data_IF_972495495654
#
_entry.id   IF_972495495654
#
_cell.length_a   1.000
_cell.length_b   1.000
_cell.length_c   1.000
_cell.angle_alpha   90.00
_cell.angle_beta   90.00
_cell.angle_gamma   90.00
#
_symmetry.space_group_name_H-M   'P 1'
#
loop_
_entity.id
_entity.type
_entity.pdbx_description
1 polymer ?
#
# COMPACT_ATOMS: atom_id res chain seq x y z
N UNK A 1 11.10 -51.00 -34.83
CA UNK A 1 10.84 -50.37 -33.28
C UNK A 1 11.70 -49.92 -32.79
N UNK A 2 12.88 -50.56 -32.22
CA UNK A 2 13.54 -49.85 -31.63
C UNK A 2 14.97 -48.48 -32.00
N UNK A 3 14.58 -48.37 -33.35
CA UNK A 3 15.24 -47.15 -33.51
C UNK A 3 14.57 -45.67 -33.56
N UNK A 4 13.15 -46.03 -34.31
CA UNK A 4 12.63 -45.04 -33.87
C UNK A 4 12.28 -44.75 -33.02
N UNK A 5 11.90 -45.60 -31.77
CA UNK A 5 12.00 -45.28 -29.78
C UNK A 5 13.35 -43.99 -29.69
N UNK A 6 14.31 -44.97 -30.20
CA UNK A 6 15.60 -43.55 -30.15
C UNK A 6 15.70 -42.76 -30.60
N UNK A 7 15.04 -42.29 -31.88
CA UNK A 7 15.19 -41.08 -31.95
C UNK A 7 14.30 -39.75 -31.38
N UNK A 8 12.89 -40.15 -31.36
CA UNK A 8 11.60 -39.81 -30.32
C UNK A 8 11.96 -39.14 -29.09
N UNK A 9 13.01 -40.16 -28.66
CA UNK A 9 13.71 -40.18 -27.13
C UNK A 9 14.79 -38.47 -27.60
N UNK A 10 15.31 -38.49 -28.46
CA UNK A 10 16.75 -37.58 -28.51
C UNK A 10 15.89 -36.34 -28.89
N UNK A 11 15.10 -36.44 -29.26
CA UNK A 11 13.90 -35.33 -30.24
C UNK A 11 13.49 -34.97 -29.21
N UNK A 12 12.82 -35.73 -27.91
CA UNK A 12 11.90 -35.17 -26.58
C UNK A 12 13.24 -34.37 -25.66
N UNK A 13 14.75 -34.96 -25.43
CA UNK A 13 15.50 -34.32 -24.72
C UNK A 13 16.38 -32.64 -25.69
N UNK A 14 16.21 -32.87 -26.93
CA UNK A 14 16.21 -31.81 -27.60
C UNK A 14 15.36 -30.71 -27.04
N UNK A 15 14.22 -31.31 -27.47
CA UNK A 15 13.01 -30.26 -27.03
C UNK A 15 13.18 -29.33 -25.53
N UNK A 16 13.58 -30.36 -24.65
CA UNK A 16 13.58 -30.49 -22.57
C UNK A 16 14.67 -29.39 -22.76
N UNK A 17 15.86 -28.99 -23.52
CA UNK A 17 17.19 -28.47 -24.16
C UNK A 17 16.88 -27.01 -24.01
N UNK A 18 15.41 -26.48 -24.55
CA UNK A 18 15.39 -25.42 -25.44
C UNK A 18 14.47 -24.97 -24.37
N UNK A 19 13.23 -25.06 -23.46
CA UNK A 19 13.31 -24.20 -22.72
C UNK A 19 13.99 -23.40 -21.58
N UNK A 20 15.35 -23.80 -21.24
CA UNK A 20 15.64 -23.06 -20.41
C UNK A 20 16.58 -22.29 -20.45
N UNK A 21 16.24 -21.47 -21.45
CA UNK A 21 17.54 -19.98 -21.60
C UNK A 21 15.86 -19.41 -21.55
N UNK A 22 16.09 -19.05 -20.28
CA UNK A 22 14.85 -17.43 -19.95
C UNK A 22 16.05 -16.21 -19.88
N UNK A 23 15.98 -15.86 -21.28
CA UNK A 23 16.69 -14.59 -21.76
C UNK A 23 16.57 -13.79 -20.12
N UNK A 24 17.25 -13.60 -19.31
CA UNK A 24 17.21 -12.45 -17.98
C UNK A 24 16.50 -11.11 -18.69
N UNK A 25 15.04 -10.87 -18.94
CA UNK A 25 14.95 -9.77 -18.91
C UNK A 25 14.62 -8.63 -17.92
N UNK A 26 16.24 -8.03 -18.51
CA UNK A 26 16.55 -6.85 -18.10
C UNK A 26 15.16 -6.09 -17.33
N UNK A 27 15.15 -5.75 -16.48
CA UNK A 27 13.52 -5.41 -15.83
C UNK A 27 14.32 -3.36 -15.39
N UNK A 28 13.12 -2.83 -16.41
CA UNK A 28 13.84 -1.60 -16.02
C UNK A 28 12.88 -0.95 -15.12
N UNK A 29 12.87 0.30 -14.88
CA UNK A 29 12.01 0.82 -13.21
C UNK A 29 10.67 0.50 -13.10
N UNK A 30 10.05 0.93 -14.62
CA UNK A 30 8.78 0.68 -14.72
C UNK A 30 8.46 -0.90 -14.37
N UNK A 31 9.30 -1.32 -15.15
CA UNK A 31 9.35 -3.18 -15.07
C UNK A 31 8.83 -3.39 -13.29
N UNK A 32 9.76 -2.77 -12.98
CA UNK A 32 10.16 -2.97 -11.34
C UNK A 32 8.96 -2.62 -10.80
N UNK A 33 8.10 -1.69 -10.58
CA UNK A 33 6.96 -0.53 -10.25
C UNK A 33 6.12 -1.59 -10.45
N UNK A 34 5.61 -2.26 -11.81
CA UNK A 34 4.47 -2.94 -12.12
C UNK A 34 4.35 -4.51 -11.25
N UNK A 35 5.61 -5.11 -11.76
CA UNK A 35 5.67 -6.48 -10.65
C UNK A 35 5.65 -6.04 -8.91
N UNK A 36 6.52 -4.99 -8.56
CA UNK A 36 6.13 -4.72 -6.84
C UNK A 36 4.37 -4.47 -6.65
N UNK A 37 3.67 -3.94 -7.40
CA UNK A 37 2.34 -3.41 -7.22
C UNK A 37 2.07 -4.86 -7.39
N UNK A 38 1.99 -5.62 -8.39
CA UNK A 38 1.01 -6.82 -8.54
C UNK A 38 1.17 -7.92 -7.71
N UNK A 39 2.76 -7.83 -6.97
CA UNK A 39 2.83 -9.11 -6.05
C UNK A 39 2.79 -8.78 -4.74
N UNK A 40 2.25 -7.18 -4.51
CA UNK A 40 2.61 -7.17 -3.36
C UNK A 40 1.46 -7.28 -2.43
N UNK A 41 1.83 -7.68 -1.05
CA UNK A 41 0.86 -8.50 0.27
C UNK A 41 0.12 -6.97 0.59
N UNK A 42 0.38 -5.99 0.82
CA UNK A 42 -0.13 -5.00 0.66
C UNK A 42 -1.83 -4.64 -0.29
N UNK A 43 -1.34 -4.90 -1.35
CA UNK A 43 -2.16 -4.45 -2.56
C UNK A 43 -3.49 -5.55 -2.03
N UNK A 44 -3.08 -7.25 -1.90
CA UNK A 44 -4.16 -8.03 -1.58
C UNK A 44 -4.82 -7.47 -0.37
N UNK A 45 -4.13 -7.19 0.69
CA UNK A 45 -5.17 -6.43 1.89
C UNK A 45 -6.25 -5.45 1.13
N UNK A 46 -5.28 -4.69 0.77
CA UNK A 46 -6.57 -3.81 0.03
C UNK A 46 -7.34 -4.11 -0.76
N UNK A 47 -7.18 -5.14 -1.66
CA UNK A 47 -8.67 -5.78 -2.28
C UNK A 47 -9.68 -6.08 -1.30
N UNK A 48 -9.25 -7.20 -0.20
CA UNK A 48 -9.70 -7.72 0.32
C UNK A 48 -10.70 -6.43 0.86
N UNK A 49 -10.38 -5.67 1.80
CA UNK A 49 -10.52 -4.61 2.39
C UNK A 49 -11.58 -4.09 1.22
N UNK A 50 -11.81 -3.69 -0.24
CA UNK A 50 -12.52 -3.11 -1.35
C UNK A 50 -13.92 -4.21 -0.79
N UNK A 51 -13.17 -5.40 -1.20
CA UNK A 51 -14.41 -6.68 -1.64
C UNK A 51 -15.83 -6.99 -0.55
N UNK A 52 -15.01 -6.07 0.93
CA UNK A 52 -15.60 -6.26 2.34
C UNK A 52 -16.57 -4.89 2.43
N UNK A 53 -16.22 -4.06 1.63
CA UNK A 53 -16.62 -2.67 1.58
C UNK A 53 -18.06 -2.66 0.80
N UNK A 54 -17.68 -3.90 -0.18
CA UNK A 54 -18.45 -4.19 -1.64
C UNK A 54 -19.97 -4.54 -0.86
N UNK A 55 -19.52 -6.03 -0.11
CA UNK A 55 -20.36 -6.81 0.47
C UNK A 55 -21.52 -5.51 1.64
N UNK A 56 -20.19 -4.95 2.05
CA UNK A 56 -21.33 -4.07 3.13
C UNK A 56 -22.22 -3.35 2.59
N UNK A 57 -22.15 -2.52 1.19
CA UNK A 57 -23.06 -2.09 0.23
C UNK A 57 -23.85 -2.61 -0.22
N UNK A 58 -23.88 -3.97 -0.77
CA UNK A 58 -24.77 -4.98 -1.27
C UNK A 58 -26.04 -5.14 0.11
N UNK A 59 -25.37 -5.60 1.43
CA UNK A 59 -25.93 -5.55 2.55
C UNK A 59 -26.62 -4.76 2.90
N UNK A 60 -26.33 -3.47 2.70
CA UNK A 60 -27.48 -1.58 3.20
C UNK A 60 -28.48 -1.54 1.63
N UNK A 61 -28.18 -2.34 0.56
CA UNK A 61 -29.79 -2.30 -0.34
C UNK A 61 -29.81 -3.34 -0.10
N UNK A 62 -29.90 -4.74 0.59
CA UNK A 62 -30.61 -5.43 0.43
C UNK A 62 -31.81 -5.55 2.24
N UNK A 63 -30.73 -4.64 3.03
CA UNK A 63 -31.82 -4.55 4.48
C UNK A 63 -32.51 -3.54 3.82
N UNK A 64 -32.10 -2.81 3.47
CA UNK A 64 -33.55 -1.46 2.79
C UNK A 64 -34.76 -1.76 1.96
N UNK A 65 -34.41 -2.94 1.18
CA UNK A 65 -35.46 -3.33 0.02
C UNK A 65 -36.27 -4.75 0.67
N UNK A 66 -35.53 -5.60 1.33
CA UNK A 66 -36.00 -7.51 1.30
C UNK A 66 -36.00 -6.96 2.77
N UNK A 67 -37.25 -7.97 3.26
CA UNK A 67 -37.45 -8.68 4.75
C UNK A 67 -36.83 -9.44 5.23
N UNK A 68 -36.32 -9.36 6.69
CA UNK A 68 -35.50 -10.32 7.50
C UNK A 68 -36.51 -11.58 7.55
N UNK A 69 -36.14 -12.66 7.35
CA UNK A 69 -37.32 -13.99 7.21
C UNK A 69 -36.61 -14.94 8.35
N UNK A 70 -36.70 -14.94 9.55
CA UNK A 70 -36.65 -16.29 10.55
C UNK A 70 -37.50 -16.95 11.20
N UNK A 71 -36.76 -18.58 11.14
CA UNK A 71 -38.22 -19.59 11.30
C UNK A 71 -37.51 -19.99 13.29
N UNK A 72 -38.36 -20.52 13.99
CA UNK A 72 -37.58 -21.09 15.51
C UNK A 72 -38.78 -21.86 15.35
N UNK A 73 -38.35 -22.70 16.93
CA UNK A 73 -39.09 -23.74 17.93
C UNK A 73 -38.67 -23.60 19.18
N UNK A 74 -39.05 -23.42 19.82
CA UNK A 74 -39.37 -23.75 21.77
C UNK A 74 -40.02 -24.59 22.33
N UNK A 75 -39.39 -25.49 22.99
CA UNK A 75 -39.91 -26.13 23.91
C UNK A 75 -39.75 -25.93 25.66
N UNK A 76 -41.06 -25.69 26.42
CA UNK A 76 -40.82 -25.52 27.84
C UNK A 76 -41.83 -26.65 28.58
N UNK A 77 -41.48 -26.51 29.70
CA UNK A 77 -42.28 -27.38 30.65
C UNK A 77 -42.41 -26.09 31.81
N UNK A 78 -43.78 -26.03 32.25
CA UNK A 78 -44.13 -25.19 33.06
C UNK A 78 -44.94 -26.07 34.69
N UNK A 79 -44.37 -26.01 35.81
CA UNK A 79 -44.42 -27.04 36.81
C UNK A 79 -45.11 -26.06 37.72
N UNK A 80 -46.31 -26.21 38.11
CA UNK A 80 -47.55 -25.58 39.32
C UNK A 80 -48.99 -24.37 39.04
N UNK A 81 -48.86 -23.65 39.12
CA UNK A 81 -50.67 -23.36 38.79
C UNK A 81 -50.06 -22.66 37.32
N UNK A 82 -50.92 -23.47 36.54
CA UNK A 82 -51.11 -22.38 35.01
C UNK A 82 -52.60 -22.48 34.19
N UNK A 83 -52.42 -21.28 33.10
CA UNK A 83 -53.90 -21.25 32.38
C UNK A 83 -54.06 -22.51 31.30
N UNK A 84 -54.91 -23.54 31.56
CA UNK A 84 -54.78 -24.43 30.03
C UNK A 84 -55.73 -24.18 28.93
N UNK A 85 -54.96 -24.05 27.84
CA UNK A 85 -55.34 -23.25 26.85
C UNK A 85 -56.86 -23.77 26.31
N UNK A 86 -56.98 -24.85 26.52
CA UNK A 86 -58.71 -25.70 25.54
C UNK A 86 -59.95 -25.24 26.56
N UNK A 87 -59.54 -24.79 28.51
CA UNK A 87 -60.95 -24.25 28.84
C UNK A 87 -60.59 -23.09 29.42
N UNK A 88 -59.86 -22.53 29.32
CA UNK A 88 -58.84 -21.26 30.06
C UNK A 88 -59.51 -21.33 31.86
N UNK A 89 -59.31 -22.13 32.14
CA UNK A 89 -59.35 -22.19 33.55
C UNK A 89 -57.76 -22.23 34.21
N UNK A 90 -58.13 -22.55 35.52
CA UNK A 90 -56.52 -22.43 36.19
C UNK A 90 -56.54 -24.02 36.76
N UNK A 91 -55.51 -24.56 36.03
CA UNK A 91 -55.02 -25.98 36.92
C UNK A 91 -53.57 -25.89 36.94
N UNK A 92 -53.44 -26.72 38.32
CA UNK A 92 -51.85 -27.23 39.11
C UNK A 92 -51.45 -28.46 38.54
N UNK A 93 -50.85 -28.16 37.74
CA UNK A 93 -50.26 -29.52 37.02
C UNK A 93 -48.84 -29.31 36.32
N UNK A 94 -47.80 -29.90 35.86
CA UNK A 94 -46.99 -29.71 35.26
C UNK A 94 -47.48 -29.46 33.27
N UNK A 95 -47.21 -29.13 32.95
CA UNK A 95 -47.77 -28.70 31.19
C UNK A 95 -46.31 -29.03 30.58
N UNK A 96 -46.63 -28.98 29.24
CA UNK A 96 -45.44 -28.70 28.77
C UNK A 96 -45.82 -28.20 26.98
N UNK A 97 -45.19 -27.61 26.70
CA UNK A 97 -45.61 -26.67 25.44
C UNK A 97 -44.15 -26.70 24.75
N UNK A 98 -44.86 -26.98 23.18
CA UNK A 98 -43.73 -26.38 22.11
C UNK A 98 -44.27 -25.89 20.98
N UNK A 99 -43.89 -24.53 20.51
CA UNK A 99 -43.99 -23.98 19.41
C UNK A 99 -43.30 -23.91 18.35
N UNK A 100 -44.16 -23.83 17.30
CA UNK A 100 -43.60 -23.68 16.02
C UNK A 100 -43.97 -21.63 15.54
N UNK A 101 -43.09 -21.05 15.08
CA UNK A 101 -42.71 -20.00 14.49
C UNK A 101 -42.40 -19.79 13.00
N UNK A 102 -42.65 -18.82 12.19
CA UNK A 102 -41.84 -18.01 11.11
C UNK A 102 -42.38 -16.89 11.31
N UNK A 103 -41.81 -16.16 10.89
CA UNK A 103 -41.57 -14.41 10.53
C UNK A 103 -40.93 -13.60 9.91
N UNK A 104 -41.29 -12.61 8.92
CA UNK A 104 -40.77 -12.00 8.64
C UNK A 104 -41.14 -10.49 8.90
N UNK A 105 -39.88 -9.47 8.64
CA UNK A 105 -39.95 -7.87 9.26
C UNK A 105 -39.26 -7.37 7.64
N UNK A 106 -39.82 -5.56 7.17
CA UNK A 106 -39.22 -4.98 6.34
C UNK A 106 -39.64 -3.74 7.51
N UNK A 107 -38.50 -2.83 7.50
CA UNK A 107 -39.29 -1.45 7.98
C UNK A 107 -39.46 -0.70 6.31
N UNK A 108 -40.72 0.04 6.70
CA UNK A 108 -40.80 0.62 5.65
C UNK A 108 -40.56 2.12 5.31
N UNK A 109 -40.39 2.55 6.73
CA UNK A 109 -39.69 3.85 7.30
C UNK A 109 -39.19 4.05 8.25
N UNK A 110 -37.99 4.20 8.16
CA UNK A 110 -36.89 4.48 9.66
C UNK A 110 -36.42 5.72 9.76
N UNK A 111 -36.99 6.80 9.40
CA UNK A 111 -36.35 7.76 9.22
C UNK A 111 -35.02 8.00 8.37
N UNK A 112 -35.70 7.91 7.20
CA UNK A 112 -34.36 7.75 6.11
C UNK A 112 -32.97 6.85 6.14
N UNK A 113 -32.85 6.27 7.42
CA UNK A 113 -31.57 5.63 7.68
C UNK A 113 -30.92 4.99 6.95
N UNK A 114 -31.84 3.79 5.81
CA UNK A 114 -31.42 2.94 5.41
C UNK A 114 -31.03 3.64 3.80
N UNK A 115 -31.61 4.77 3.67
CA UNK A 115 -30.58 5.78 2.37
C UNK A 115 -29.95 6.34 2.77
N UNK A 116 -29.64 6.79 3.81
CA UNK A 116 -28.13 6.84 4.58
C UNK A 116 -27.01 6.17 4.36
N UNK A 117 -27.58 4.97 5.09
CA UNK A 117 -26.62 3.67 5.31
C UNK A 117 -26.18 3.00 3.81
N UNK A 118 -26.99 3.27 2.99
CA UNK A 118 -26.66 3.17 1.64
C UNK A 118 -25.44 4.56 0.76
N UNK A 119 -25.88 5.47 1.36
CA UNK A 119 -24.81 6.48 0.53
C UNK A 119 -23.97 6.81 1.30
N UNK A 120 -23.71 6.05 2.81
CA UNK A 120 -22.12 6.00 3.69
C UNK A 120 -21.54 4.53 2.90
N UNK A 121 -22.09 3.39 2.87
CA UNK A 121 -21.28 2.05 2.28
C UNK A 121 -21.27 2.68 0.93
N UNK A 122 -22.08 2.85 0.09
CA UNK A 122 -21.57 3.53 -1.42
C UNK A 122 -20.12 4.80 -1.55
N UNK A 123 -19.92 5.84 0.07
CA UNK A 123 -18.49 6.53 0.00
C UNK A 123 -17.58 5.66 0.68
N UNK A 124 -17.91 4.71 1.35
CA UNK A 124 -16.96 3.91 1.80
C UNK A 124 -16.49 3.08 0.74
N UNK A 125 -17.25 2.13 -0.36
CA UNK A 125 -16.24 0.97 -1.21
C UNK A 125 -15.70 2.65 -1.75
N UNK A 126 -16.15 3.71 -2.36
CA UNK A 126 -15.19 4.21 -3.15
C UNK A 126 -13.74 5.46 -2.34
N UNK A 127 -14.05 5.26 -1.19
CA UNK A 127 -12.88 5.72 -0.12
C UNK A 127 -11.87 3.97 -0.13
N UNK A 128 -12.25 2.97 -0.25
CA UNK A 128 -11.42 1.96 -0.51
C UNK A 128 -10.98 1.62 -1.68
N UNK A 129 -11.49 1.66 -2.68
CA UNK A 129 -10.38 2.20 -3.92
C UNK A 129 -9.48 3.27 -4.21
N UNK A 130 -9.57 4.66 -3.75
CA UNK A 130 -8.43 5.31 -3.16
C UNK A 130 -7.39 4.73 -2.53
N UNK A 131 -7.84 4.12 -1.42
CA UNK A 131 -6.66 3.83 -0.75
C UNK A 131 -5.58 3.02 -0.89
N UNK A 132 -6.58 2.00 -2.07
CA UNK A 132 -5.55 1.69 -3.15
C UNK A 132 -4.88 2.07 -3.69
N UNK A 133 -5.41 2.97 -4.71
CA UNK A 133 -4.66 3.51 -5.32
C UNK A 133 -3.37 4.43 -4.16
N UNK A 134 -3.66 4.84 -3.30
CA UNK A 134 -2.51 5.51 -2.66
C UNK A 134 -1.40 4.60 -2.27
N UNK A 135 -1.98 3.19 -1.78
CA UNK A 135 -1.23 2.00 -1.46
C UNK A 135 0.01 1.73 -2.56
N UNK A 136 -0.41 1.73 -3.92
CA UNK A 136 -0.48 1.51 -4.96
C UNK A 136 0.76 2.41 -5.57
N UNK A 137 0.52 3.87 -5.38
CA UNK A 137 1.74 4.62 -5.13
C UNK A 137 2.73 4.95 -4.41
N UNK A 138 2.45 4.72 -3.33
CA UNK A 138 3.60 4.32 -1.76
C UNK A 138 4.42 3.36 -2.16
N UNK A 139 4.18 2.14 -2.94
CA UNK A 139 4.64 1.44 -3.37
C UNK A 139 5.60 1.60 -4.27
N UNK A 140 5.09 2.32 -5.67
CA UNK A 140 6.02 2.77 -6.69
C UNK A 140 6.89 3.82 -5.96
N UNK A 141 7.00 4.70 -5.47
CA UNK A 141 7.36 5.53 -4.86
C UNK A 141 9.00 4.49 -3.96
N UNK A 142 8.47 3.93 -3.17
CA UNK A 142 9.55 2.81 -2.55
C UNK A 142 10.09 1.78 -3.43
N UNK A 143 9.58 1.59 -4.29
CA UNK A 143 10.46 0.35 -5.45
C UNK A 143 11.66 1.41 -6.30
N UNK A 144 11.39 2.56 -6.21
CA UNK A 144 11.94 4.05 -7.11
C UNK A 144 13.00 4.36 -6.91
N UNK A 145 12.68 4.51 -5.21
CA UNK A 145 13.76 4.98 -4.24
C UNK A 145 14.85 3.44 -4.06
N UNK A 146 14.40 2.50 -3.77
CA UNK A 146 15.32 1.13 -3.74
C UNK A 146 15.80 0.60 -4.91
N UNK A 147 15.38 0.79 -6.13
CA UNK A 147 16.04 0.91 -7.51
C UNK A 147 17.00 1.55 -7.85
N UNK A 148 16.80 2.90 -7.30
CA UNK A 148 18.07 4.26 -7.38
C UNK A 148 18.45 3.96 -6.42
N UNK A 149 18.94 2.94 -5.11
CA UNK A 149 19.34 2.79 -4.27
C UNK A 149 20.68 1.69 -4.77
N UNK A 150 20.30 0.78 -5.62
CA UNK A 150 20.77 -0.28 -6.16
C UNK A 150 22.04 0.67 -7.47
N UNK A 151 21.25 1.19 -8.12
CA UNK A 151 21.76 2.08 -9.46
C UNK A 151 23.06 2.67 -8.79
N UNK A 152 22.76 3.48 -7.53
CA UNK A 152 23.77 4.67 -6.98
C UNK A 152 25.45 3.68 -6.66
N UNK A 153 24.81 2.37 -5.27
CA UNK A 153 25.97 1.37 -5.24
C UNK A 153 26.47 0.75 -6.56
N UNK A 154 25.96 0.37 -7.46
CA UNK A 154 26.31 -0.14 -8.26
C UNK A 154 27.69 0.38 -9.08
N UNK A 155 27.07 1.74 -9.80
CA UNK A 155 28.00 2.92 -10.26
C UNK A 155 29.14 3.29 -8.98
N UNK A 156 29.21 3.44 -7.91
CA UNK A 156 30.21 3.23 -6.80
C UNK A 156 31.27 2.34 -6.67
N UNK A 157 30.64 0.93 -6.71
CA UNK A 157 31.57 -0.19 -6.74
C UNK A 157 32.24 -0.12 -8.29
N UNK A 158 31.88 -0.14 -9.24
CA UNK A 158 32.63 0.46 -10.44
C UNK A 158 33.42 1.33 -10.37
N UNK A 159 32.91 2.27 -9.66
CA UNK A 159 33.98 3.62 -9.97
C UNK A 159 35.59 3.39 -8.84
N UNK A 160 35.67 2.28 -7.80
CA UNK A 160 36.40 2.44 -6.29
C UNK A 160 37.00 0.70 -7.59
N UNK A 161 36.78 -0.17 -8.17
CA UNK A 161 37.22 -0.97 -8.89
C UNK A 161 38.28 -0.52 -9.62
N UNK A 162 37.98 0.94 -10.36
CA UNK A 162 38.72 1.18 -11.21
C UNK A 162 39.97 1.94 -10.46
N UNK A 163 39.57 2.52 -9.41
CA UNK A 163 40.63 3.55 -8.19
C UNK A 163 41.52 1.89 -7.87
N UNK A 164 41.04 0.55 -7.45
CA UNK A 164 41.97 -0.12 -6.61
C UNK A 164 42.83 -0.92 -8.34
N UNK A 165 42.20 -0.77 -9.30
CA UNK A 165 43.13 -0.94 -10.52
C UNK A 165 43.74 0.11 -11.12
N UNK A 166 43.87 1.46 -10.59
CA UNK A 166 44.72 2.18 -10.88
C UNK A 166 45.78 2.53 -9.81
N UNK A 167 45.64 2.36 -8.26
CA UNK A 167 46.82 1.86 -7.10
C UNK A 167 47.31 0.74 -7.26
N UNK A 168 46.99 -0.38 -8.11
CA UNK A 168 47.50 -1.73 -7.97
C UNK A 168 48.98 -1.46 -8.98
N UNK A 169 48.48 -0.66 -10.19
CA UNK A 169 49.48 -0.29 -11.23
C UNK A 169 50.39 0.23 -10.34
N UNK A 170 50.35 1.43 -9.14
CA UNK A 170 50.90 2.67 -8.92
C UNK A 170 52.02 1.74 -8.11
N UNK A 171 51.52 0.37 -6.89
CA UNK A 171 52.28 -0.71 -5.89
C UNK A 171 53.28 -0.85 -7.35
N UNK A 172 53.06 -1.18 -8.27
CA UNK A 172 53.92 -2.25 -8.93
C UNK A 172 55.07 -0.99 -9.64
N UNK A 173 54.62 -0.17 -9.95
CA UNK A 173 55.43 0.93 -10.62
C UNK A 173 56.80 1.36 -9.84
N UNK A 174 56.01 1.66 -8.24
CA UNK A 174 57.05 2.31 -6.89
C UNK A 174 57.73 1.21 -6.76
N UNK A 175 57.73 -0.34 -6.83
CA UNK A 175 58.19 -1.41 -6.24
C UNK A 175 59.40 -1.51 -7.52
N UNK A 176 58.98 -1.09 -8.84
CA UNK A 176 60.69 -1.36 -9.57
C UNK A 176 61.22 0.24 -9.78
N UNK A 177 60.73 1.46 -8.97
CA UNK A 177 61.45 2.33 -8.64
C UNK A 177 62.27 2.09 -7.36
N UNK A 178 61.98 1.34 -6.50
CA UNK A 178 62.55 1.21 -5.36
C UNK A 178 63.68 0.15 -5.97
N UNK A 179 63.59 -0.72 -6.03
CA UNK A 179 64.62 -1.94 -7.17
C UNK A 179 65.65 -1.25 -7.40
N UNK A 180 65.42 0.32 -8.27
CA UNK A 180 66.19 1.06 -8.66
C UNK A 180 67.24 2.11 -7.99
N UNK A 181 66.75 2.24 -6.79
CA UNK A 181 67.07 2.92 -5.74
C UNK A 181 66.39 4.64 -6.25
N UNK A 182 65.35 4.83 -7.35
CA UNK A 182 64.78 5.69 -7.32
C UNK A 182 63.59 6.27 -6.34
N UNK A 183 63.35 5.60 -5.33
CA UNK A 183 62.09 5.31 -4.56
C UNK A 183 62.44 5.06 -3.34
N UNK A 184 62.05 5.69 -2.24
CA UNK A 184 62.26 5.25 -0.58
C UNK A 184 61.32 4.13 -0.46
N UNK A 185 61.91 3.07 0.59
CA UNK A 185 61.12 1.70 0.89
C UNK A 185 59.50 2.27 1.82
N UNK A 186 59.64 3.66 2.34
CA UNK A 186 58.43 4.10 2.98
C UNK A 186 57.27 4.56 1.99
N UNK A 187 57.70 4.86 0.92
CA UNK A 187 56.55 5.62 -0.18
C UNK A 187 56.24 4.39 -0.77
N UNK A 188 56.53 3.18 -1.10
CA UNK A 188 56.03 2.16 -1.16
C UNK A 188 55.26 1.44 -0.49
N UNK A 189 55.64 1.76 0.84
CA UNK A 189 54.60 1.11 1.86
C UNK A 189 53.62 2.02 2.17
N UNK A 190 53.65 3.11 1.80
CA UNK A 190 52.36 4.08 1.82
C UNK A 190 51.39 3.71 0.96
N UNK A 191 52.04 3.79 -0.47
CA UNK A 191 51.06 3.10 -1.12
C UNK A 191 50.30 1.82 -1.32
N UNK A 192 51.18 0.95 -0.93
CA UNK A 192 50.46 -0.66 -0.06
C UNK A 192 49.26 -0.03 0.71
N UNK A 193 49.73 0.18 1.57
CA UNK A 193 48.53 1.13 2.44
C UNK A 193 47.68 1.50 2.03
N UNK A 194 48.05 2.41 0.81
CA UNK A 194 46.71 3.23 0.17
C UNK A 194 45.63 2.23 -0.47
N UNK A 195 46.39 1.39 -1.23
CA UNK A 195 45.73 0.19 -1.54
C UNK A 195 44.95 -0.77 -0.70
N UNK A 196 45.34 -1.48 0.40
CA UNK A 196 44.34 -1.71 1.68
C UNK A 196 43.20 -1.33 2.19
N UNK A 197 43.37 -0.33 2.08
CA UNK A 197 42.32 0.82 2.58
C UNK A 197 41.09 1.18 1.11
N UNK A 198 41.49 0.97 -0.14
CA UNK A 198 40.52 0.87 -1.27
C UNK A 198 40.09 -0.39 -1.37
N UNK A 199 40.94 -1.78 -1.00
CA UNK A 199 40.57 -2.76 -1.33
C UNK A 199 39.30 -2.96 -0.02
N UNK A 200 39.59 -2.67 1.08
CA UNK A 200 38.62 -2.45 1.77
C UNK A 200 37.34 -1.97 1.73
N UNK A 201 37.67 -0.94 1.37
CA UNK A 201 36.16 -0.24 0.50
C UNK A 201 35.70 -0.53 -0.52
N UNK A 202 36.59 -1.61 -1.39
CA UNK A 202 35.79 -2.11 -2.21
C UNK A 202 34.51 -2.79 -1.53
N UNK A 203 35.56 -3.69 -0.82
CA UNK A 203 34.82 -4.50 -0.28
C UNK A 203 33.02 -4.44 0.98
N UNK A 204 33.24 -3.48 1.57
CA UNK A 204 32.24 -2.90 1.80
C UNK A 204 31.47 -1.97 0.98
N UNK A 205 31.71 -1.07 0.04
CA UNK A 205 30.63 -0.83 -0.92
C UNK A 205 30.23 -2.07 -1.71
N UNK A 206 30.94 -2.78 -1.74
CA UNK A 206 29.71 -4.05 -2.60
C UNK A 206 28.89 -5.12 -2.05
N UNK A 207 29.12 -5.03 -0.25
CA UNK A 207 28.69 -5.49 0.65
C UNK A 207 26.75 -4.70 0.71
N UNK A 208 27.19 -2.93 0.94
CA UNK A 208 26.23 -2.19 0.41
C UNK A 208 25.07 -2.28 -0.91
N UNK A 209 26.30 -2.37 -1.95
CA UNK A 209 25.19 -3.13 -3.36
C UNK A 209 24.30 -4.03 -3.15
N UNK A 210 24.54 -5.17 -2.27
CA UNK A 210 24.25 -6.77 -2.46
C UNK A 210 22.77 -6.05 -1.08
N UNK A 211 23.08 -4.93 -0.18
CA UNK A 211 22.04 -5.04 0.54
C UNK A 211 20.84 -4.23 0.15
N UNK A 212 21.47 -3.13 -1.05
CA UNK A 212 20.38 -2.31 -1.57
C UNK A 212 19.55 -3.12 -2.73
N UNK A 213 20.43 -4.09 -3.13
CA UNK A 213 19.75 -5.47 -4.01
C UNK A 213 18.80 -6.18 -3.59
N UNK A 214 18.86 -6.12 -2.44
CA UNK A 214 18.12 -6.94 -1.45
C UNK A 214 16.78 -6.85 -0.90
N UNK A 215 16.92 -5.43 -0.23
CA UNK A 215 16.01 -4.26 -0.20
C UNK A 215 15.03 -4.11 -1.24
N UNK A 216 15.85 -3.99 -2.31
CA UNK A 216 14.89 -4.12 -3.72
C UNK A 216 14.25 -4.80 -4.02
N UNK A 217 14.66 -6.52 -4.00
CA UNK A 217 14.04 -7.72 -3.96
C UNK A 217 12.85 -7.81 -3.28
N UNK A 218 12.85 -7.10 -1.53
CA UNK A 218 12.41 -7.55 -0.76
C UNK A 218 10.69 -6.45 -1.02
N UNK A 219 11.09 -5.26 -1.14
CA UNK A 219 10.25 -4.25 -1.78
C UNK A 219 9.19 -5.06 -2.80
N UNK A 220 10.02 -5.72 -4.05
CA UNK A 220 9.21 -5.96 -4.66
C UNK A 220 7.94 -7.66 -4.80
N UNK A 221 8.14 -8.18 -3.38
CA UNK A 221 8.20 -9.61 -3.12
C UNK A 221 8.84 -10.13 -3.95
N UNK A 222 9.72 -10.36 -4.56
CA UNK A 222 11.05 -10.82 -5.67
C UNK A 222 11.55 -12.18 -4.80
N UNK A 223 11.20 -13.36 -5.41
CA UNK A 223 11.53 -14.58 -4.89
C UNK A 223 13.37 -14.39 -4.41
N UNK A 224 13.73 -14.38 -3.36
CA UNK A 224 15.44 -14.03 -2.87
C UNK A 224 16.11 -15.32 -3.59
N UNK A 225 16.36 -16.59 -3.80
CA UNK A 225 16.68 -17.14 -3.68
C UNK A 225 16.75 -17.33 -6.30
N UNK A 226 16.02 -15.98 -6.74
CA UNK A 226 16.10 -15.67 -8.02
C UNK A 226 17.15 -14.58 -7.89
N UNK A 227 17.72 -14.67 -9.26
CA UNK A 227 18.85 -13.54 -9.86
C UNK A 227 17.72 -12.64 -10.75
N UNK A 228 17.91 -11.44 -10.00
CA UNK A 228 17.23 -10.20 -10.99
C UNK A 228 18.59 -9.18 -11.40
N UNK A 229 17.82 -9.16 -12.57
CA UNK A 229 18.82 -8.02 -13.87
C UNK A 229 17.77 -7.02 -13.85
N UNK A 230 18.70 -5.35 -13.53
CA UNK A 230 18.10 -4.32 -13.85
C UNK A 230 18.86 -3.30 -14.73
N UNK A 231 18.08 -2.64 -15.36
CA UNK A 231 18.40 -1.55 -16.70
C UNK A 231 19.28 -0.48 -15.47
N UNK A 232 20.86 -0.36 -16.15
CA UNK A 232 21.89 0.79 -15.71
C UNK A 232 21.49 2.29 -16.45
N UNK A 233 21.13 2.03 -17.54
CA UNK A 233 21.27 2.71 -18.77
C UNK A 233 20.94 4.36 -18.61
N UNK A 234 19.83 4.51 -17.13
CA UNK A 234 20.03 5.76 -17.37
C UNK A 234 20.89 6.66 -16.43
N UNK A 235 21.60 6.06 -16.50
CA UNK A 235 22.91 6.49 -15.43
C UNK A 235 24.61 6.51 -16.87
N UNK A 236 24.30 6.06 -17.34
CA UNK A 236 26.02 5.84 -18.75
C UNK A 236 26.28 7.58 -18.39
N UNK A 237 27.26 7.84 -18.92
CA UNK A 237 28.42 8.81 -18.90
C UNK A 237 27.92 9.54 -20.18
N UNK A 238 27.26 9.10 -21.07
CA UNK A 238 26.37 10.28 -22.02
C UNK A 238 25.28 11.13 -21.25
N UNK A 239 24.40 10.19 -20.25
CA UNK A 239 23.51 10.62 -19.37
C UNK A 239 24.09 11.65 -18.62
N UNK A 240 25.21 11.25 -17.84
CA UNK A 240 26.05 12.34 -16.43
C UNK A 240 26.28 13.34 -17.44
N UNK A 241 26.93 13.69 -18.67
CA UNK A 241 27.53 14.25 -19.26
C UNK A 241 26.67 15.38 -19.71
N UNK A 242 25.49 15.25 -20.13
CA UNK A 242 24.46 16.31 -20.56
C UNK A 242 23.86 16.89 -19.61
N UNK A 243 24.09 16.92 -18.28
CA UNK A 243 23.64 17.42 -17.23
C UNK A 243 22.38 18.71 -16.75
N UNK A 244 23.28 19.83 -17.86
CA UNK A 244 22.09 21.15 -18.09
C UNK A 244 21.50 21.02 -19.43
N UNK A 245 21.60 20.04 -20.01
CA UNK A 245 20.36 20.04 -21.35
C UNK A 245 19.22 18.82 -20.52
N UNK A 246 19.41 18.15 -19.77
CA UNK A 246 18.83 17.39 -18.60
C UNK A 246 17.67 18.19 -18.00
N UNK A 247 17.86 19.70 -17.36
CA UNK A 247 17.52 20.00 -17.13
C UNK A 247 17.03 21.47 -17.83
N UNK A 248 17.70 21.85 -18.89
CA UNK A 248 16.88 22.49 -19.74
C UNK A 248 15.71 21.91 -20.21
N UNK A 249 14.93 20.34 -20.24
CA UNK A 249 13.54 20.34 -20.42
C UNK A 249 12.62 20.00 -18.98
N UNK A 250 13.38 20.16 -17.86
CA UNK A 250 12.60 20.26 -17.07
C UNK A 250 12.11 21.37 -16.25
N UNK A 251 12.68 22.69 -16.73
CA UNK A 251 12.55 24.31 -16.37
C UNK A 251 11.01 24.67 -16.60
N UNK A 252 9.95 24.00 -16.86
CA UNK A 252 8.66 24.05 -17.13
C UNK A 252 8.23 25.00 -15.46
N UNK A 253 8.15 26.70 -15.75
CA UNK A 253 8.34 27.19 -14.07
C UNK A 253 6.54 26.58 -13.60
N UNK A 254 6.74 25.57 -12.85
CA UNK A 254 4.98 25.03 -12.09
C UNK A 254 4.64 26.34 -11.28
N UNK A 255 3.20 26.62 -11.89
CA UNK A 255 2.01 27.17 -10.76
C UNK A 255 2.07 26.67 -9.70
N UNK A 256 2.69 26.97 -8.37
CA UNK A 256 2.20 26.35 -7.27
C UNK A 256 1.17 25.94 -6.96
N UNK A 257 0.23 27.52 -7.00
CA UNK A 257 -1.29 27.41 -6.68
C UNK A 257 -2.25 26.63 -7.95
N UNK A 258 -1.80 26.13 -9.16
CA UNK A 258 -2.24 25.30 -10.25
C UNK A 258 -1.70 23.72 -9.16
N UNK A 259 -0.69 23.76 -9.08
CA UNK A 259 -0.81 22.31 -8.52
C UNK A 259 -1.17 21.97 -6.97
N UNK A 260 -1.40 22.73 -6.54
CA UNK A 260 -2.26 22.52 -4.85
C UNK A 260 -3.77 22.22 -5.64
N UNK A 261 -4.20 23.04 -5.79
CA UNK A 261 -5.76 22.74 -6.73
C UNK A 261 -5.65 21.06 -7.63
N UNK A 262 -4.69 20.90 -8.24
CA UNK A 262 -4.92 19.59 -8.96
C UNK A 262 -4.52 18.26 -7.81
N UNK A 263 -3.88 18.77 -7.24
CA UNK A 263 -3.05 18.20 -6.11
C UNK A 263 -4.81 17.82 -5.03
N UNK A 264 -5.97 18.31 -4.49
CA UNK A 264 -6.81 18.54 -3.97
C UNK A 264 -7.69 17.32 -4.80
N UNK A 265 -8.12 17.47 -6.23
CA UNK A 265 -8.94 17.18 -7.17
C UNK A 265 -8.23 15.90 -7.30
N UNK A 266 -7.08 15.39 -7.52
CA UNK A 266 -6.37 14.30 -7.88
C UNK A 266 -6.24 13.25 -6.38
N UNK A 267 -5.43 13.72 -5.74
CA UNK A 267 -5.02 12.80 -5.00
C UNK A 267 -5.95 12.14 -3.81
N UNK A 268 -5.59 11.01 -3.79
CA UNK A 268 -6.68 9.95 -2.98
C UNK A 268 -6.71 10.24 -1.07
N UNK A 269 -5.48 10.58 -0.88
CA UNK A 269 -5.88 11.50 0.58
C UNK A 269 -7.25 12.67 0.73
N UNK A 270 -7.10 13.16 -0.55
CA UNK A 270 -8.15 14.53 -0.15
C UNK A 270 -9.10 13.63 -0.26
N UNK A 271 -9.60 13.15 -1.23
CA UNK A 271 -10.77 12.15 -1.71
C UNK A 271 -11.24 11.18 -0.09
N UNK A 272 -10.32 10.68 0.32
CA UNK A 272 -10.27 9.68 1.71
C UNK A 272 -10.99 11.19 2.73
N UNK A 273 -10.73 11.98 2.98
CA UNK A 273 -11.14 13.05 3.84
C UNK A 273 -12.00 13.57 3.69
N UNK A 274 -12.26 14.06 2.92
CA UNK A 274 -13.77 14.08 2.14
C UNK A 274 -14.73 13.47 2.76
N UNK A 275 -14.57 12.12 1.85
CA UNK A 275 -15.62 10.99 2.12
C UNK A 275 -15.87 10.97 3.50
N UNK A 276 -14.85 10.95 4.65
CA UNK A 276 -14.98 10.76 5.58
C UNK A 276 -16.30 12.13 6.43
N UNK A 277 -15.62 12.86 6.21
CA UNK A 277 -16.24 13.94 6.41
C UNK A 277 -18.00 14.21 6.01
N UNK A 278 -18.18 13.97 5.19
CA UNK A 278 -19.76 13.35 4.30
C UNK A 278 -20.18 12.17 5.24
N UNK A 279 -19.21 11.15 5.53
CA UNK A 279 -20.21 10.48 6.36
C UNK A 279 -20.57 10.42 7.29
N UNK A 280 -19.73 11.47 8.11
CA UNK A 280 -20.11 12.03 9.44
C UNK A 280 -21.20 13.05 9.55
N UNK A 281 -21.32 13.73 8.36
CA UNK A 281 -22.48 14.49 8.09
C UNK A 281 -23.69 14.08 7.43
N UNK A 282 -23.48 12.75 6.90
CA UNK A 282 -24.92 11.79 7.00
C UNK A 282 -25.66 10.81 7.99
N UNK A 283 -24.27 10.77 8.94
CA UNK A 283 -24.75 10.13 10.30
C UNK A 283 -25.38 10.65 11.31
N UNK A 284 -24.91 12.27 11.46
CA UNK A 284 -25.76 13.24 12.18
C UNK A 284 -27.05 13.68 11.32
N UNK A 285 -27.11 13.68 10.08
CA UNK A 285 -28.29 13.42 9.21
C UNK A 285 -29.05 12.63 9.95
N UNK A 286 -28.60 10.95 9.58
CA UNK A 286 -29.30 10.06 10.45
C UNK A 286 -30.14 10.40 11.76
N UNK A 287 -29.03 10.33 12.81
CA UNK A 287 -29.33 10.98 13.79
C UNK A 287 -30.68 11.62 14.49
N UNK A 288 -30.48 13.03 13.46
CA UNK A 288 -31.97 14.20 13.56
C UNK A 288 -32.96 12.90 13.49
N UNK A 289 -32.77 12.90 12.30
CA UNK A 289 -34.25 12.25 11.81
C UNK A 289 -34.55 10.70 12.19
N UNK A 290 -33.79 9.95 13.18
CA UNK A 290 -34.44 9.13 14.07
C UNK A 290 -35.35 9.90 15.28
N UNK A 291 -35.47 11.31 15.39
CA UNK A 291 -36.82 11.76 15.84
C UNK A 291 -38.21 11.29 15.41
N UNK A 292 -38.10 11.28 13.82
CA UNK A 292 -39.39 10.76 13.07
C UNK A 292 -39.92 9.72 13.71
N UNK A 293 -41.48 9.10 12.99
CA UNK A 293 -42.03 8.08 13.43
C UNK A 293 -41.25 7.13 12.34
N UNK A 294 -41.39 5.77 13.06
CA UNK A 294 -40.75 4.53 11.97
C UNK A 294 -42.20 3.82 11.59
N UNK A 295 -41.63 2.99 10.64
CA UNK A 295 -42.74 2.02 10.26
C UNK A 295 -42.70 0.90 9.79
N UNK A 296 -43.16 0.16 10.13
CA UNK A 296 -42.33 -1.67 10.21
C UNK A 296 -43.80 -2.25 9.57
N UNK A 297 -43.63 -3.03 8.49
CA UNK A 297 -44.54 -4.13 8.05
C UNK A 297 -44.25 -5.44 8.46
N UNK A 298 -44.75 -6.49 9.96
CA UNK A 298 -44.33 -7.85 9.48
C UNK A 298 -45.35 -9.00 9.60
N UNK A 299 -45.31 -9.90 9.61
CA UNK A 299 -46.13 -11.11 8.97
C UNK A 299 -45.67 -12.36 9.61
N UNK A 300 -46.69 -13.25 9.84
CA UNK A 300 -45.66 -14.12 10.01
C UNK A 300 -46.83 -15.78 10.42
N UNK A 301 -45.91 -16.86 10.42
CA UNK A 301 -47.00 -18.63 10.91
C UNK A 301 -46.68 -18.80 12.44
N UNK A 302 -47.17 -19.38 13.09
CA UNK A 302 -47.43 -19.82 14.23
C UNK A 302 -48.05 -21.16 15.00
N UNK A 303 -47.58 -22.13 15.07
CA UNK A 303 -48.14 -23.16 15.82
C UNK A 303 -48.04 -23.40 16.50
N UNK A 304 -48.66 -24.49 17.55
CA UNK A 304 -48.06 -24.89 19.00
C UNK A 304 -48.81 -26.59 19.49
N UNK A 305 -48.22 -27.12 20.41
CA UNK A 305 -48.60 -27.93 20.75
C UNK A 305 -48.77 -28.44 22.36
N UNK A 306 -49.40 -28.85 22.98
CA UNK A 306 -49.20 -28.77 24.18
C UNK A 306 -50.05 -29.94 24.89
N UNK A 307 -49.58 -29.88 26.02
CA UNK A 307 -49.93 -31.30 26.62
C UNK A 307 -49.46 -31.63 27.99
N UNK A 308 -50.38 -32.27 29.07
CA UNK A 308 -49.66 -32.09 30.47
C UNK A 308 -49.41 -33.74 30.56
N UNK A 309 -48.27 -33.95 31.21
CA UNK A 309 -47.47 -35.00 31.12
C UNK A 309 -48.00 -35.69 32.74
N UNK A 310 -47.82 -35.61 33.57
CA UNK A 310 -48.54 -35.50 34.65
C UNK A 310 -49.29 -36.15 35.18
N UNK A 311 -50.41 -35.97 34.10
CA UNK A 311 -51.97 -35.86 34.25
C UNK A 311 -52.78 -37.05 33.38
N UNK A 312 -52.42 -38.22 34.33
CA UNK A 312 -52.78 -39.52 33.51
C UNK A 312 -54.63 -39.42 32.67
N UNK A 313 -55.17 -38.87 33.03
CA UNK A 313 -56.33 -38.45 32.75
C UNK A 313 -57.20 -37.99 31.50
N UNK A 314 -55.67 -36.62 31.37
CA UNK A 314 -55.83 -35.90 30.17
C UNK A 314 -55.21 -37.18 28.75
N UNK A 315 -56.52 -36.83 27.99
CA UNK A 315 -56.13 -37.54 26.78
C UNK A 315 -55.30 -36.54 25.77
N UNK A 316 -53.93 -36.08 25.34
CA UNK A 316 -53.88 -34.81 24.92
C UNK A 316 -54.38 -34.85 23.12
N UNK A 317 -55.01 -34.19 22.30
CA UNK A 317 -55.12 -34.22 20.81
C UNK A 317 -53.88 -34.74 20.17
N UNK A 318 -53.68 -35.35 18.88
CA UNK A 318 -52.27 -35.62 18.73
C UNK A 318 -51.46 -35.07 18.38
N UNK A 319 -50.43 -34.65 18.15
CA UNK A 319 -49.35 -33.45 17.78
C UNK A 319 -49.66 -32.87 16.30
N UNK A 320 -50.41 -33.65 15.32
CA UNK A 320 -50.53 -33.80 13.87
C UNK A 320 -51.66 -32.75 14.12
N UNK A 321 -52.36 -33.07 14.44
CA UNK A 321 -54.27 -32.09 15.16
C UNK A 321 -53.57 -31.10 16.00
N UNK A 322 -53.39 -31.04 17.06
CA UNK A 322 -52.62 -29.67 17.18
C UNK A 322 -52.32 -28.78 16.57
N UNK A 323 -51.17 -29.41 15.96
CA UNK A 323 -50.49 -28.47 14.77
C UNK A 323 -50.79 -27.71 13.88
N UNK A 324 -51.74 -28.55 13.26
CA UNK A 324 -52.80 -28.43 12.14
C UNK A 324 -53.95 -27.23 12.70
N UNK A 325 -54.51 -27.38 13.86
CA UNK A 325 -55.84 -26.52 14.22
C UNK A 325 -55.60 -25.32 14.86
N UNK A 326 -53.73 -25.20 15.81
CA UNK A 326 -53.30 -24.37 16.14
C UNK A 326 -52.63 -23.87 15.09
N UNK A 327 -52.83 -23.72 14.65
CA UNK A 327 -52.08 -23.21 13.40
C UNK A 327 -52.65 -21.81 13.18
N UNK A 328 -51.98 -20.27 12.82
CA UNK A 328 -52.67 -18.99 12.82
C UNK A 328 -51.67 -18.32 11.96
N UNK A 329 -51.70 -17.41 10.91
CA UNK A 329 -51.18 -16.67 10.45
C UNK A 329 -51.52 -14.94 10.75
N UNK A 330 -50.54 -13.99 10.80
CA UNK A 330 -50.81 -12.63 10.69
C UNK A 330 -49.95 -11.95 9.81
N UNK A 331 -50.53 -10.68 9.15
CA UNK A 331 -50.18 -9.31 8.82
C UNK A 331 -49.94 -8.43 9.96
N UNK A 332 -48.69 -7.89 10.06
CA UNK A 332 -49.40 -6.43 10.98
C UNK A 332 -48.24 -4.89 10.46
N UNK A 333 -49.19 -4.03 10.10
CA UNK A 333 -48.12 -2.78 10.47
C UNK A 333 -48.11 -1.94 11.47
N UNK A 334 -47.26 -1.22 12.13
CA UNK A 334 -46.95 -1.29 13.25
C UNK A 334 -46.12 0.41 13.12
N UNK A 335 -46.50 1.48 13.62
CA UNK A 335 -46.09 2.78 13.43
C UNK A 335 -45.36 2.92 15.33
N UNK A 336 -44.15 3.31 15.38
CA UNK A 336 -43.66 3.88 16.23
C UNK A 336 -43.46 5.08 16.49
N UNK A 337 -43.65 6.34 17.15
CA UNK A 337 -43.54 7.50 17.64
C UNK A 337 -42.67 7.92 18.77
N UNK A 338 -41.16 7.91 19.01
CA UNK A 338 -40.81 8.48 20.08
C UNK A 338 -41.29 9.59 20.49
N UNK A 339 -41.71 10.05 21.65
CA UNK A 339 -41.70 10.75 22.69
C UNK A 339 -41.05 11.44 23.49
N UNK A 340 -40.49 10.52 24.52
CA UNK A 340 -39.61 10.67 25.64
C UNK A 340 -38.61 9.17 25.44
N UNK A 341 -37.12 9.51 25.28
CA UNK A 341 -36.32 8.37 25.53
C UNK A 341 -34.91 8.93 26.62
N UNK A 342 -35.38 9.59 27.66
CA UNK A 342 -34.29 10.24 28.23
C UNK A 342 -33.14 10.54 27.91
N UNK A 343 -33.66 11.83 26.51
CA UNK A 343 -32.49 12.77 26.33
C UNK A 343 -31.43 11.24 25.74
N UNK A 344 -31.87 10.52 25.47
CA UNK A 344 -30.55 9.53 24.73
C UNK A 344 -30.42 9.78 23.23
N UNK A 345 -31.53 10.28 22.35
CA UNK A 345 -31.70 10.94 21.46
C UNK A 345 -30.79 12.26 21.17
N UNK A 346 -30.86 13.29 22.07
CA UNK A 346 -30.68 14.59 22.02
C UNK A 346 -28.97 14.24 22.65
N UNK A 347 -28.68 13.43 23.16
CA UNK A 347 -26.93 13.28 23.84
C UNK A 347 -26.24 12.51 22.45
N UNK A 348 -27.40 11.77 21.55
CA UNK A 348 -26.50 10.96 20.05
C UNK A 348 -26.32 11.94 19.36
N UNK A 349 -27.60 13.20 18.85
CA UNK A 349 -27.55 13.90 18.04
C UNK A 349 -25.98 15.14 18.40
N UNK A 350 -25.76 15.16 19.04
CA UNK A 350 -24.69 15.73 20.05
C UNK A 350 -23.38 15.48 19.36
N UNK A 351 -23.40 13.98 20.10
CA UNK A 351 -21.95 13.06 19.72
C UNK A 351 -22.06 13.17 18.25
N UNK A 352 -22.88 12.67 17.28
CA UNK A 352 -22.79 13.21 15.71
C UNK A 352 -22.48 14.22 14.93
N UNK A 353 -23.03 14.61 15.86
CA UNK A 353 -22.25 16.74 15.94
C UNK A 353 -20.96 17.10 16.12
N UNK A 354 -20.75 16.45 17.19
CA UNK A 354 -19.05 16.70 17.84
C UNK A 354 -18.32 16.09 17.02
N UNK A 355 -18.76 14.85 16.17
CA UNK A 355 -18.02 13.85 15.26
C UNK A 355 -17.65 14.33 13.73
N UNK A 356 -18.50 14.83 13.30
CA UNK A 356 -19.06 15.83 12.11
C UNK A 356 -18.17 16.96 12.12
N UNK A 357 -18.05 18.04 13.60
CA UNK A 357 -16.82 18.78 13.74
C UNK A 357 -15.58 18.33 13.61
N UNK A 358 -15.16 17.39 14.03
CA UNK A 358 -13.99 16.19 13.96
C UNK A 358 -13.71 16.51 13.00
N UNK A 359 -14.46 15.38 12.02
CA UNK A 359 -14.29 15.33 10.79
C UNK A 359 -14.28 16.54 9.76
N UNK A 360 -14.56 17.43 9.68
CA UNK A 360 -14.68 18.77 9.50
C UNK A 360 -12.88 19.15 9.51
N UNK A 361 -12.37 19.64 10.95
CA UNK A 361 -11.22 20.10 11.47
C UNK A 361 -10.07 18.82 10.78
N UNK A 362 -10.57 17.56 10.86
CA UNK A 362 -9.38 16.54 10.13
C UNK A 362 -9.04 17.23 8.57
N UNK A 363 -10.69 17.20 7.88
CA UNK A 363 -10.50 17.74 6.11
C UNK A 363 -9.85 18.37 6.12
N UNK A 364 -10.15 20.27 6.81
CA UNK A 364 -9.09 21.00 6.77
C UNK A 364 -7.32 20.64 7.15
N UNK A 365 -7.24 20.51 8.06
CA UNK A 365 -6.36 19.56 8.45
C UNK A 365 -5.07 19.14 6.91
N UNK A 366 -5.93 18.21 6.27
CA UNK A 366 -5.54 17.66 5.49
C UNK A 366 -5.53 18.24 4.00
N UNK A 367 -6.00 19.17 3.77
CA UNK A 367 -6.23 19.85 2.73
C UNK A 367 -4.92 20.85 3.01
N UNK A 368 -4.74 21.31 4.93
CA UNK A 368 -2.71 22.35 4.91
C UNK A 368 -2.01 20.99 4.59
N UNK A 369 -2.13 19.90 5.23
CA UNK A 369 -1.13 19.20 5.11
C UNK A 369 -0.21 18.78 3.60
N UNK A 370 -1.57 18.63 2.78
CA UNK A 370 -1.29 18.45 1.03
C UNK A 370 -0.48 19.85 0.57
N UNK A 371 -1.31 21.17 0.44
CA UNK A 371 -0.71 22.28 0.57
C UNK A 371 0.87 22.27 1.15
N UNK A 372 1.29 22.03 2.28
CA UNK A 372 2.67 21.85 2.67
C UNK A 372 3.86 20.86 1.82
N UNK A 373 2.98 20.01 1.86
CA UNK A 373 3.36 18.56 0.91
C UNK A 373 4.08 19.22 -0.61
N UNK A 374 3.00 19.88 -1.64
CA UNK A 374 3.32 20.18 -2.50
C UNK A 374 4.45 21.58 -2.88
N UNK A 375 4.18 21.73 -1.52
CA UNK A 375 4.76 23.42 -1.46
C UNK A 375 6.49 22.88 -1.44
N UNK A 376 6.99 21.37 -0.33
CA UNK A 376 8.03 21.27 -0.37
C UNK A 376 8.49 20.18 -1.10
N UNK A 377 7.74 19.88 -1.82
CA UNK A 377 7.97 18.89 -2.92
C UNK A 377 8.58 19.46 -3.92
N UNK A 378 7.94 21.12 -4.63
CA UNK A 378 8.72 21.96 -5.40
C UNK A 378 10.08 22.46 -5.13
N UNK A 379 10.46 23.08 -3.46
CA UNK A 379 11.46 23.30 -2.85
C UNK A 379 12.24 22.22 -3.31
N UNK A 380 12.19 21.29 -2.38
CA UNK A 380 13.02 19.67 -2.81
C UNK A 380 13.56 19.86 -4.43
N UNK A 381 12.63 19.77 -5.45
CA UNK A 381 13.13 19.50 -6.60
C UNK A 381 14.25 20.68 -7.42
N UNK A 382 13.71 22.38 -6.80
CA UNK A 382 14.43 22.86 -7.20
C UNK A 382 16.08 22.71 -6.51
N UNK A 383 15.83 22.38 -4.98
CA UNK A 383 16.96 22.50 -4.61
C UNK A 383 17.98 21.54 -4.87
N UNK A 384 16.84 20.14 -5.48
CA UNK A 384 18.06 18.95 -5.51
C UNK A 384 18.17 19.34 -6.92
N UNK A 385 17.88 19.90 -8.23
CA UNK A 385 18.32 20.79 -9.46
C UNK A 385 19.59 21.62 -9.00
N UNK A 386 19.42 22.29 -8.36
CA UNK A 386 20.76 23.39 -7.84
C UNK A 386 21.93 22.27 -7.51
N UNK A 387 21.45 21.29 -6.75
CA UNK A 387 22.48 20.60 -6.14
C UNK A 387 23.31 19.69 -7.23
N UNK A 388 22.36 19.38 -8.04
CA UNK A 388 23.15 18.51 -9.14
C UNK A 388 24.17 19.30 -9.98
N UNK A 389 23.06 20.26 -10.57
CA UNK A 389 24.34 21.54 -11.03
C UNK A 389 25.93 21.84 -10.54
N UNK A 390 25.68 22.58 -9.29
CA UNK A 390 26.85 22.74 -8.57
C UNK A 390 27.77 21.05 -8.37
N UNK A 391 27.31 20.05 -8.19
CA UNK A 391 27.87 18.69 -8.38
C UNK A 391 28.59 18.58 -9.64
N UNK A 392 27.43 18.88 -10.50
CA UNK A 392 28.39 18.06 -11.92
C UNK A 392 29.38 19.17 -12.56
N UNK A 393 29.37 20.22 -12.16
CA UNK A 393 30.73 21.78 -12.02
C UNK A 393 31.55 20.91 -11.13
N UNK A 394 31.31 20.70 -9.93
CA UNK A 394 32.52 20.16 -8.90
C UNK A 394 33.28 18.82 -10.04
N UNK A 395 32.68 17.97 -9.82
CA UNK A 395 33.43 16.76 -10.64
C UNK A 395 34.25 17.19 -12.27
N UNK A 396 33.42 17.98 -12.84
CA UNK A 396 34.16 18.33 -14.21
C UNK A 396 35.65 18.95 -13.58
N UNK A 397 35.64 19.91 -12.36
CA UNK A 397 36.95 20.29 -12.30
C UNK A 397 38.16 19.58 -11.61
N UNK A 398 37.30 18.45 -10.63
CA UNK A 398 37.86 17.62 -9.91
C UNK A 398 38.44 16.66 -10.81
N UNK A 399 37.83 16.27 -12.06
CA UNK A 399 38.55 15.49 -13.09
C UNK A 399 39.64 16.13 -13.53
N UNK A 400 40.26 16.91 -13.89
CA UNK A 400 40.77 17.38 -14.29
C UNK A 400 41.94 17.96 -13.21
N UNK A 401 41.49 17.99 -12.68
CA UNK A 401 42.67 18.07 -11.31
C UNK A 401 42.98 16.45 -11.27
N UNK A 402 42.58 15.52 -11.23
CA UNK A 402 42.96 14.31 -10.75
C UNK A 402 43.99 13.84 -12.31
N UNK A 403 43.07 14.02 -13.28
CA UNK A 403 44.21 13.82 -14.27
C UNK A 403 45.55 14.40 -14.86
N UNK A 404 45.44 15.39 -14.02
CA UNK A 404 47.13 16.79 -13.83
C UNK A 404 47.86 15.81 -12.70
N UNK A 405 47.33 15.59 -11.53
CA UNK A 405 47.73 15.14 -10.16
C UNK A 405 48.21 13.41 -10.74
N UNK A 406 47.55 12.94 -11.31
CA UNK A 406 48.13 11.09 -12.09
C UNK A 406 48.93 11.02 -12.92
N UNK A 407 49.16 12.38 -13.64
CA UNK A 407 50.33 12.54 -14.77
C UNK A 407 51.91 13.30 -14.00
N UNK A 408 51.60 14.13 -12.40
CA UNK A 408 52.93 14.53 -11.83
C UNK A 408 53.02 13.09 -11.47
N UNK A 409 52.36 12.69 -10.38
CA UNK A 409 52.46 11.35 -9.63
C UNK A 409 53.13 10.60 -10.22
N UNK A 410 52.80 9.98 -11.81
CA UNK A 410 53.79 9.31 -12.77
C UNK A 410 54.94 9.51 -12.87
N UNK A 411 55.41 11.06 -13.27
CA UNK A 411 56.67 11.53 -13.08
C UNK A 411 57.21 11.70 -12.31
N UNK A 412 56.38 11.44 -11.14
CA UNK A 412 57.69 11.52 -9.70
C UNK A 412 57.36 12.68 -8.86
N UNK A 413 56.47 13.88 -9.22
CA UNK A 413 56.87 15.39 -8.76
C UNK A 413 55.56 15.18 -7.87
N UNK A 414 54.85 14.53 -7.11
CA UNK A 414 54.13 14.47 -6.26
C UNK A 414 54.29 13.47 -5.16
N UNK A 415 53.95 13.70 -3.83
CA UNK A 415 53.75 12.70 -2.99
C UNK A 415 52.44 11.23 -3.22
N UNK A 416 52.75 10.36 -2.93
CA UNK A 416 51.36 9.55 -2.75
C UNK A 416 50.65 9.74 -2.20
N UNK A 417 50.00 10.92 -0.83
CA UNK A 417 49.51 11.16 -0.31
C UNK A 417 48.93 12.18 -1.16
N UNK A 418 49.51 13.06 -1.95
CA UNK A 418 48.75 14.13 -2.55
C UNK A 418 47.98 13.60 -3.51
N UNK A 419 48.44 12.33 -4.59
CA UNK A 419 47.77 11.94 -5.31
C UNK A 419 46.70 11.26 -5.07
N UNK A 420 46.87 10.52 -3.74
CA UNK A 420 45.57 9.65 -2.91
C UNK A 420 44.36 10.86 -2.58
N UNK A 421 44.87 12.19 -2.04
CA UNK A 421 44.32 13.01 -1.91
C UNK A 421 43.38 13.38 -3.03
N UNK A 422 43.90 13.61 -4.07
CA UNK A 422 43.21 14.35 -5.29
C UNK A 422 42.39 12.88 -5.80
N UNK A 423 42.67 11.96 -5.71
CA UNK A 423 41.66 10.73 -6.39
C UNK A 423 40.83 10.72 -5.18
N UNK A 424 40.68 10.91 -3.86
CA UNK A 424 39.60 11.05 -2.91
C UNK A 424 38.61 11.68 -3.15
N UNK A 425 39.08 13.37 -3.86
CA UNK A 425 38.51 14.25 -4.36
C UNK A 425 37.57 13.88 -5.43
N UNK A 426 38.07 13.13 -6.22
CA UNK A 426 38.13 13.30 -7.69
C UNK A 426 36.46 12.02 -7.45
N UNK A 427 36.67 10.85 -6.42
CA UNK A 427 35.62 9.40 -6.35
C UNK A 427 34.58 10.12 -5.35
N UNK A 428 34.49 11.40 -4.76
CA UNK A 428 33.66 11.85 -3.57
C UNK A 428 32.61 12.71 -4.37
N UNK A 429 33.51 13.51 -5.33
CA UNK A 429 32.61 14.57 -6.19
C UNK A 429 31.80 13.21 -7.70
N UNK A 430 32.18 12.37 -7.76
CA UNK A 430 31.53 11.62 -8.41
C UNK A 430 30.25 10.83 -7.73
N UNK A 431 30.22 10.86 -6.72
CA UNK A 431 29.40 9.93 -5.77
C UNK A 431 28.26 10.86 -5.53
N UNK A 432 28.81 12.33 -4.85
CA UNK A 432 28.10 13.43 -4.89
C UNK A 432 27.17 13.59 -6.36
N UNK A 433 27.64 13.75 -7.23
CA UNK A 433 26.93 14.25 -8.50
C UNK A 433 25.87 13.06 -9.07
N UNK A 434 26.42 11.60 -9.11
CA UNK A 434 25.17 10.68 -8.93
C UNK A 434 24.09 10.29 -8.10
N UNK A 435 24.34 10.86 -6.85
CA UNK A 435 23.54 10.78 -5.74
C UNK A 435 22.53 12.30 -5.96
N UNK A 436 23.09 13.67 -6.47
CA UNK A 436 22.04 14.41 -6.74
C UNK A 436 21.34 14.18 -7.72
N UNK A 437 21.84 13.55 -9.18
CA UNK A 437 20.86 13.16 -9.95
C UNK A 437 19.70 12.35 -9.75
N UNK A 438 19.76 11.23 -9.05
CA UNK A 438 19.32 10.15 -8.44
C UNK A 438 18.10 10.85 -7.69
N UNK A 439 18.53 11.89 -6.66
CA UNK A 439 17.57 12.45 -6.08
C UNK A 439 16.83 13.67 -6.74
N UNK A 440 17.60 14.11 -7.86
CA UNK A 440 16.62 15.02 -8.74
C UNK A 440 15.50 13.89 -9.19
N UNK A 441 16.03 13.14 -10.11
CA UNK A 441 14.94 12.22 -10.78
C UNK A 441 13.70 11.99 -9.59
N UNK A 442 14.27 11.72 -8.59
CA UNK A 442 13.00 11.04 -7.60
C UNK A 442 12.18 12.69 -7.28
N UNK A 443 12.64 13.76 -6.93
CA UNK A 443 12.14 14.92 -6.65
C UNK A 443 11.13 15.07 -7.73
N UNK A 444 11.24 15.08 -9.05
CA UNK A 444 11.11 15.09 -10.05
C UNK A 444 9.83 14.24 -10.35
N UNK A 445 9.79 13.02 -9.74
CA UNK A 445 8.81 12.48 -10.19
C UNK A 445 7.07 12.63 -9.04
N UNK A 446 8.24 13.17 -7.80
CA UNK A 446 6.92 13.60 -6.85
C UNK A 446 6.16 14.57 -7.21
N UNK A 447 6.91 15.81 -7.89
CA UNK A 447 6.11 16.63 -8.91
C UNK A 447 5.41 16.48 -9.45
N UNK A 448 5.34 16.19 -10.53
CA UNK A 448 4.98 15.28 -11.46
C UNK A 448 3.55 14.18 -11.31
N UNK A 449 3.80 13.58 -9.96
CA UNK A 449 2.57 12.79 -9.58
C UNK A 449 1.25 13.89 -8.53
N UNK A 450 1.82 15.03 -8.13
CA UNK A 450 1.23 16.20 -7.78
C UNK A 450 0.37 16.98 -8.69
N UNK A 451 0.94 17.17 -9.69
CA UNK A 451 0.66 17.28 -10.81
C UNK A 451 -0.59 16.78 -11.82
N UNK A 452 -0.81 15.30 -10.96
CA UNK A 452 -1.64 14.20 -11.90
C UNK A 452 -1.42 13.02 -12.45
N UNK A 453 -0.15 13.23 -12.69
CA UNK A 453 0.61 11.88 -13.47
C UNK A 453 1.03 10.80 -12.44
N UNK A 454 0.64 9.58 -12.50
CA UNK A 454 0.50 8.19 -11.74
C UNK A 454 1.81 7.90 -11.98
N UNK A 455 2.96 7.26 -10.49
CA UNK A 455 4.18 7.17 -10.90
C UNK A 455 4.17 5.83 -11.83
N UNK A 456 3.71 5.29 -12.38
CA UNK A 456 3.35 4.02 -13.39
C UNK A 456 3.34 4.46 -14.81
N UNK A 457 2.96 5.87 -14.79
CA UNK A 457 2.57 6.19 -16.73
C UNK A 457 4.02 7.20 -16.79
N UNK A 458 4.58 7.81 -15.76
CA UNK A 458 6.39 8.59 -15.56
C UNK A 458 6.92 7.43 -16.35
#
# INVERSE_FOLDING_TARGET
MKKLFKILFLAAVLVGAVISAKAQNIMTLKDCMEYAVSNSTKMRIQQADIHDAQVERRSAILEAFTPSISAGTYAYSNFGRSVDPETNTYRSTTSFQNGYQASGSIALFNGFQAVNNIKISKTAESMGLSRQEQTRDEICLATMEAYYNVVYYSQMVKAIEEEVAAITKAVQLARKQEQLGQKGYADVVQIEADLAANEYKLVNTRNMYNDAFLTLKDIMFWPLDQELAIDYSMVDEAALGNGEQLLAQGMLSENKEELVANALETLPAAYIAKGEMMNAKRALSTAKWQLLPSLNLSGGWSTSYFTYPDEKSYVAPSFRSQFNNNMGEYIQLSMSIPIYGRLYRQATISKKKNAYVRATAQYDQKVREIETEVTRALQDKEGAEAAFLQAHKQVQMQTEAYKYNTKKFEQGMISPIEYQTASGNYLSAKAEQLNALLKYYIKKSVVEYYSGIPYLEQ
#
